data_IF_065997289066
#
_entry.id   IF_065997289066
#
_cell.length_a   1.000
_cell.length_b   1.000
_cell.length_c   1.000
_cell.angle_alpha   90.00
_cell.angle_beta   90.00
_cell.angle_gamma   90.00
#
_symmetry.space_group_name_H-M   'P 1'
#
loop_
_entity.id
_entity.type
_entity.pdbx_description
1 polymer ?
#
# COMPACT_ATOMS: atom_id res chain seq x y z
N UNK A 1 8.72 13.29 -1.58
CA UNK A 1 7.37 13.10 -0.86
C UNK A 1 7.14 12.41 -2.66
N UNK A 2 5.79 11.90 -2.45
CA UNK A 2 5.65 11.15 -3.55
C UNK A 2 4.38 10.65 -3.47
N UNK A 3 3.44 11.35 -3.85
CA UNK A 3 2.15 11.62 -4.29
C UNK A 3 1.67 9.97 -4.68
N UNK A 4 0.42 8.72 -4.64
CA UNK A 4 0.57 7.51 -5.25
C UNK A 4 -1.28 7.72 -5.36
N UNK A 5 -1.15 7.29 -6.52
CA UNK A 5 -2.96 7.10 -6.44
C UNK A 5 -2.90 5.96 -6.58
N UNK A 6 -3.99 5.16 -5.85
CA UNK A 6 -4.79 3.84 -5.68
C UNK A 6 -6.16 4.02 -6.20
N UNK A 7 -5.79 2.81 -7.09
CA UNK A 7 -6.82 2.22 -8.08
C UNK A 7 -7.78 1.26 -7.86
N UNK A 8 -8.89 1.03 -8.07
CA UNK A 8 -9.53 -0.30 -7.68
C UNK A 8 -9.37 -1.62 -9.14
N UNK A 9 -9.63 -2.61 -8.53
CA UNK A 9 -10.16 -3.38 -7.11
C UNK A 9 -9.30 -3.09 -5.85
N UNK A 10 -9.27 -3.03 -4.83
CA UNK A 10 -8.92 -2.80 -3.63
C UNK A 10 -9.24 -4.03 -2.65
N UNK A 11 -8.69 -5.29 -2.37
CA UNK A 11 -9.55 -6.69 -1.55
C UNK A 11 -9.42 -6.16 -0.16
N UNK A 12 -10.06 -6.53 0.35
CA UNK A 12 -10.66 -6.19 1.96
C UNK A 12 -10.57 -7.37 2.79
N UNK A 13 -9.06 -7.33 3.77
CA UNK A 13 -9.22 -8.51 4.52
C UNK A 13 -9.18 -8.11 6.22
N UNK A 14 -9.68 -9.15 6.70
CA UNK A 14 -9.76 -8.99 7.79
C UNK A 14 -9.10 -8.87 8.77
N UNK A 15 -8.43 -7.93 9.72
CA UNK A 15 -7.62 -7.75 10.33
C UNK A 15 -8.09 -7.28 11.69
N UNK A 16 -7.30 -7.90 13.04
CA UNK A 16 -7.63 -7.07 13.95
C UNK A 16 -6.66 -5.95 14.17
N UNK A 17 -7.11 -5.07 15.21
CA UNK A 17 -6.97 -3.41 15.28
C UNK A 17 -5.49 -3.30 15.27
N UNK A 18 -4.85 -2.84 13.85
CA UNK A 18 -3.56 -2.39 13.98
C UNK A 18 -3.12 -0.73 14.00
N UNK A 19 -2.30 -0.21 13.12
CA UNK A 19 -2.14 1.36 13.53
C UNK A 19 -2.51 1.51 12.33
N UNK A 20 -3.20 2.20 11.61
CA UNK A 20 -3.89 2.71 10.23
C UNK A 20 -3.07 3.41 9.40
N UNK A 21 -2.77 2.74 8.18
CA UNK A 21 -1.63 3.23 7.37
C UNK A 21 -0.62 2.33 7.50
N UNK A 22 -0.56 1.54 8.05
CA UNK A 22 0.64 1.04 8.51
C UNK A 22 0.73 -0.76 7.70
N UNK A 23 1.94 -0.87 7.23
CA UNK A 23 2.01 -1.85 6.29
C UNK A 23 1.98 -3.31 6.97
N UNK A 24 0.97 -4.07 6.65
CA UNK A 24 1.31 -5.04 7.61
C UNK A 24 1.98 -6.64 6.66
N UNK A 25 1.59 -6.30 5.50
CA UNK A 25 1.88 -7.60 4.62
C UNK A 25 2.12 -7.00 3.14
N UNK A 26 3.30 -7.55 2.25
CA UNK A 26 3.61 -7.30 1.36
C UNK A 26 4.08 -8.45 0.70
N UNK A 27 3.60 -8.83 -0.77
CA UNK A 27 4.10 -10.15 -1.49
C UNK A 27 4.06 -9.45 -2.74
N UNK A 28 3.25 -10.19 -3.60
CA UNK A 28 3.51 -10.49 -5.03
C UNK A 28 2.32 -9.93 -5.57
N UNK A 29 1.09 -10.44 -4.61
CA UNK A 29 -0.42 -10.00 -5.05
C UNK A 29 -0.49 -8.13 -4.83
N UNK A 30 0.40 -7.74 -4.08
CA UNK A 30 0.33 -6.01 -3.61
C UNK A 30 0.94 -6.15 -2.24
N UNK A 31 0.30 -4.50 -1.60
CA UNK A 31 0.75 -4.43 0.30
C UNK A 31 -0.65 -4.42 0.63
N UNK A 32 -0.41 -4.66 1.88
CA UNK A 32 -1.38 -5.04 2.83
C UNK A 32 -1.46 -4.23 3.23
N UNK A 33 -2.24 -2.91 3.94
CA UNK A 33 -2.61 -1.96 4.76
C UNK A 33 -3.34 -2.04 5.35
N UNK A 34 -3.03 -1.75 6.83
CA UNK A 34 -3.84 -1.57 8.22
C UNK A 34 -5.12 -0.49 7.99
N UNK A 35 -6.02 -0.52 8.28
CA UNK A 35 -7.06 0.69 8.38
C UNK A 35 -7.92 0.57 9.78
N UNK A 36 -8.06 1.80 9.71
CA UNK A 36 -9.17 1.39 11.49
C UNK A 36 -9.60 0.40 12.10
N UNK A 37 -10.60 -0.26 10.70
CA UNK A 37 -11.08 -1.44 10.54
C UNK A 37 -10.83 -2.14 9.98
N UNK A 38 -10.22 -3.44 9.76
CA UNK A 38 -9.76 -4.53 9.08
C UNK A 38 -8.51 -3.72 8.15
N UNK A 39 -7.89 -4.26 7.02
CA UNK A 39 -7.24 -4.20 6.26
C UNK A 39 -7.19 -3.72 4.61
N UNK A 40 -6.55 -2.95 3.95
CA UNK A 40 -7.30 -3.54 2.76
C UNK A 40 -5.67 -3.75 1.35
N UNK A 41 -5.77 -4.01 0.61
CA UNK A 41 -4.70 -4.96 -0.27
C UNK A 41 -5.00 -4.38 -1.25
N UNK A 42 -3.76 -3.27 -1.46
CA UNK A 42 -3.54 -2.49 -2.75
C UNK A 42 -2.46 -3.41 -3.61
N UNK A 43 -3.50 -3.62 -5.14
CA UNK A 43 -2.42 -4.22 -6.06
C UNK A 43 -2.13 -3.15 -7.37
N UNK A 44 -2.74 -2.52 -7.36
CA UNK A 44 -2.20 -1.44 -8.70
C UNK A 44 -2.14 0.34 -8.18
N UNK A 45 -1.41 0.99 -8.73
CA UNK A 45 -0.96 1.97 -8.04
C UNK A 45 -0.50 2.92 -9.30
N UNK A 46 -0.43 5.00 -8.71
CA UNK A 46 0.28 5.40 -9.99
C UNK A 46 1.00 6.29 -9.35
N UNK A 47 2.66 6.53 -9.11
CA UNK A 47 3.03 7.22 -8.78
C UNK A 47 3.03 8.59 -9.52
N UNK A 48 2.76 9.47 -8.88
CA UNK A 48 3.09 11.09 -9.30
C UNK A 48 4.11 10.95 -10.54
N UNK A 49 3.84 11.59 -11.74
CA UNK A 49 4.42 11.44 -13.19
C UNK A 49 4.78 10.04 -13.92
N UNK A 50 4.80 9.24 -13.35
CA UNK A 50 4.18 7.71 -13.30
C UNK A 50 3.56 7.20 -14.34
N UNK A 51 3.39 6.02 -15.18
CA UNK A 51 1.82 5.13 -15.79
C UNK A 51 1.82 4.59 -14.56
N UNK A 52 0.70 4.02 -14.81
CA UNK A 52 -0.01 3.15 -13.96
C UNK A 52 0.81 1.42 -14.20
N UNK A 53 0.37 1.06 -12.70
CA UNK A 53 1.62 0.17 -12.38
C UNK A 53 1.08 -1.19 -11.26
N UNK A 54 1.05 -2.16 -11.52
CA UNK A 54 1.38 -2.64 -10.42
C UNK A 54 2.27 -2.72 -9.39
N UNK A 55 2.05 -3.04 -7.64
CA UNK A 55 2.65 -2.37 -6.58
C UNK A 55 4.41 -3.41 -6.55
N UNK A 56 4.32 -4.63 -6.84
CA UNK A 56 5.48 -5.33 -7.18
C UNK A 56 6.44 -4.77 -7.86
N UNK A 57 5.90 -4.11 -9.57
CA UNK A 57 7.05 -3.42 -10.07
C UNK A 57 7.34 -1.81 -9.33
N UNK A 58 6.36 -1.53 -8.74
CA UNK A 58 6.75 -0.34 -7.88
C UNK A 58 7.86 -0.23 -7.07
N UNK A 59 7.76 -1.36 -6.13
CA UNK A 59 8.54 -1.97 -4.89
C UNK A 59 10.03 -2.10 -5.87
N UNK A 60 10.57 -3.00 -6.70
CA UNK A 60 11.79 -2.63 -7.32
C UNK A 60 12.10 -1.89 -7.35
N UNK A 61 13.23 -1.97 -6.39
CA UNK A 61 14.05 -0.29 -6.14
C UNK A 61 13.38 0.41 -5.49
N UNK A 62 12.83 0.52 -4.18
CA UNK A 62 11.94 1.24 -3.46
C UNK A 62 12.47 0.36 -2.28
N UNK A 63 12.69 1.37 -1.52
CA UNK A 63 13.11 1.14 0.24
C UNK A 63 11.46 1.12 1.20
N UNK A 64 10.82 0.27 0.67
CA UNK A 64 9.54 0.11 1.21
C UNK A 64 9.68 -1.14 1.53
N UNK A 65 9.22 -1.06 3.55
CA UNK A 65 9.06 -2.39 3.84
C UNK A 65 7.72 -2.51 4.68
N UNK A 66 7.42 -3.58 5.24
CA UNK A 66 6.21 -4.11 6.42
C UNK A 66 6.69 -3.27 8.18
N UNK A 67 5.67 -2.42 7.94
CA UNK A 67 5.82 -1.86 9.44
C UNK A 67 5.74 -0.08 8.95
N UNK A 68 6.35 0.01 7.77
CA UNK A 68 6.42 1.12 7.27
C UNK A 68 4.56 2.09 6.99
N UNK A 69 4.50 3.08 7.63
CA UNK A 69 3.23 4.15 7.39
C UNK A 69 3.15 4.79 6.79
N UNK A 70 1.83 4.45 5.36
CA UNK A 70 1.51 5.41 4.45
C UNK A 70 0.43 6.59 5.02
N UNK A 71 0.76 7.89 4.34
CA UNK A 71 0.03 8.78 4.65
C UNK A 71 0.72 10.15 5.37
N UNK A 72 1.72 9.85 6.15
CA UNK A 72 2.62 10.77 7.19
C UNK A 72 2.89 11.68 6.20
N UNK A 73 2.24 12.70 6.63
CA UNK A 73 2.51 14.13 6.69
C UNK A 73 3.48 14.52 7.41
N UNK A 74 4.83 15.09 6.71
CA UNK A 74 5.70 16.23 8.07
C UNK A 74 4.89 17.13 8.40
#
# INVERSE_FOLDING_TARGET
HSNIKIFPPVEIVECERSDSGKIIDMDSNGILVACGKDAIRISEIQPSGRRRMLVPAYLTGKELKVGDVLGVED
#
